data_IF_192429830748
#
_entry.id   IF_192429830748
#
_cell.length_a   1.000
_cell.length_b   1.000
_cell.length_c   1.000
_cell.angle_alpha   90.00
_cell.angle_beta   90.00
_cell.angle_gamma   90.00
#
_symmetry.space_group_name_H-M   'P 1'
#
loop_
_entity.id
_entity.type
_entity.pdbx_description
1 polymer ?
#
# COMPACT_ATOMS: atom_id res chain seq x y z
N UNK A 1 -6.27 -0.25 11.49
CA UNK A 1 -6.56 -1.29 10.31
C UNK A 1 -5.00 -1.66 10.09
N UNK A 2 -4.87 -2.72 9.66
CA UNK A 2 -3.75 -3.02 8.67
C UNK A 2 -4.38 -2.62 7.34
N UNK A 3 -3.10 -2.38 6.13
CA UNK A 3 -3.52 -1.93 4.94
C UNK A 3 -2.31 -2.12 3.87
N UNK A 4 -2.43 -2.23 2.75
CA UNK A 4 -1.47 -2.29 1.80
C UNK A 4 -2.00 -1.81 0.24
N UNK A 5 -0.88 -1.26 -0.64
CA UNK A 5 -1.65 -0.71 -1.63
C UNK A 5 -1.02 -1.93 -2.39
N UNK A 6 -1.58 -2.43 -3.48
CA UNK A 6 -1.22 -3.49 -4.40
C UNK A 6 -1.97 -3.20 -5.88
N UNK A 7 -1.45 -3.90 -6.51
CA UNK A 7 -1.83 -3.66 -8.23
C UNK A 7 -3.02 -4.59 -8.52
N UNK A 8 -3.76 -4.62 -9.55
CA UNK A 8 -4.34 -5.67 -9.98
C UNK A 8 -3.55 -6.64 -11.02
N UNK A 9 -2.90 -7.05 -11.16
CA UNK A 9 -2.10 -7.90 -12.40
C UNK A 9 -3.39 -8.62 -13.87
N UNK A 10 -4.55 -9.63 -13.29
CA UNK A 10 -5.29 -9.84 -14.14
C UNK A 10 -5.81 -11.10 -13.52
N UNK A 11 -6.66 -11.82 -14.51
CA UNK A 11 -7.33 -12.79 -13.36
C UNK A 11 -7.24 -14.09 -14.07
N UNK A 12 -7.17 -14.98 -13.20
CA UNK A 12 -6.79 -16.69 -13.92
C UNK A 12 -7.55 -17.57 -13.05
N UNK A 13 -7.28 -19.00 -13.18
CA UNK A 13 -8.00 -19.85 -12.41
C UNK A 13 -6.88 -20.65 -11.72
N UNK A 14 -7.03 -21.18 -10.75
CA UNK A 14 -6.24 -22.20 -9.91
C UNK A 14 -6.78 -23.37 -9.76
N UNK A 15 -5.72 -24.76 -9.56
CA UNK A 15 -6.89 -25.86 -8.86
C UNK A 15 -6.14 -25.88 -7.63
N UNK A 16 -7.35 -26.48 -6.33
CA UNK A 16 -7.42 -25.87 -5.28
C UNK A 16 -6.48 -27.84 -4.91
N UNK A 17 -6.67 -27.68 -3.82
CA UNK A 17 -6.31 -28.82 -2.79
C UNK A 17 -6.70 -30.37 -2.92
N UNK A 18 -8.79 -30.00 -3.46
CA UNK A 18 -9.14 -31.01 -3.86
C UNK A 18 -9.18 -30.96 -5.50
N UNK A 19 -8.34 -30.45 -5.82
CA UNK A 19 -8.38 -30.88 -7.63
C UNK A 19 -9.81 -29.54 -8.39
N UNK A 20 -10.52 -29.06 -7.55
CA UNK A 20 -11.30 -28.15 -8.08
C UNK A 20 -10.96 -26.88 -8.47
N UNK A 21 -11.58 -26.29 -9.79
CA UNK A 21 -10.87 -25.02 -10.34
C UNK A 21 -11.42 -23.77 -9.11
N UNK A 22 -10.45 -22.77 -9.23
CA UNK A 22 -11.27 -22.13 -8.68
C UNK A 22 -10.49 -20.68 -9.27
N UNK A 23 -11.64 -19.43 -9.52
CA UNK A 23 -11.05 -18.76 -10.12
C UNK A 23 -10.52 -17.48 -9.44
N UNK A 24 -9.43 -16.96 -9.88
CA UNK A 24 -8.73 -16.21 -8.65
C UNK A 24 -8.50 -15.02 -9.74
N UNK A 25 -8.17 -13.74 -8.60
CA UNK A 25 -7.60 -12.31 -8.96
C UNK A 25 -6.42 -12.49 -8.26
N UNK A 26 -5.34 -11.90 -9.50
CA UNK A 26 -3.52 -11.66 -9.20
C UNK A 26 -3.73 -10.50 -8.96
N UNK A 27 -3.40 -10.27 -7.34
CA UNK A 27 -2.94 -9.19 -7.38
C UNK A 27 -1.23 -9.17 -6.81
N UNK A 28 -0.70 -7.88 -7.31
CA UNK A 28 1.08 -8.26 -6.97
C UNK A 28 0.96 -6.74 -6.42
N UNK A 29 2.13 -6.92 -5.03
CA UNK A 29 2.18 -6.45 -3.84
C UNK A 29 3.61 -6.27 -3.80
N UNK A 30 3.92 -4.82 -4.29
CA UNK A 30 5.53 -4.56 -4.03
C UNK A 30 5.69 -3.91 -2.53
N UNK A 31 6.67 -3.30 -2.11
CA UNK A 31 6.68 -2.98 -0.76
C UNK A 31 6.71 -1.80 -0.60
N UNK A 32 5.93 -1.47 0.07
CA UNK A 32 4.95 -0.36 0.67
C UNK A 32 6.07 0.78 1.53
N UNK A 33 6.10 2.09 0.75
CA UNK A 33 7.14 2.63 1.57
C UNK A 33 6.48 3.74 2.71
N UNK A 34 6.48 3.44 3.93
CA UNK A 34 6.40 4.57 5.22
C UNK A 34 6.66 6.03 4.49
N UNK A 35 5.63 6.84 3.89
CA UNK A 35 6.36 8.42 3.60
C UNK A 35 5.95 9.35 4.54
N UNK A 36 4.87 8.71 5.24
CA UNK A 36 4.50 9.83 6.59
C UNK A 36 3.54 8.87 7.69
N UNK A 37 3.93 9.73 8.83
CA UNK A 37 2.82 9.17 9.67
C UNK A 37 2.14 10.25 10.49
N UNK A 38 0.98 10.25 10.90
CA UNK A 38 0.38 11.14 11.78
C UNK A 38 -0.15 10.52 13.17
N UNK A 39 0.27 11.87 13.88
CA UNK A 39 -0.49 11.00 15.55
C UNK A 39 -1.40 12.29 15.68
N UNK A 40 -2.18 11.49 16.82
CA UNK A 40 -3.47 12.62 17.77
C UNK A 40 -2.64 14.18 17.80
N UNK A 41 -1.08 14.20 18.06
CA UNK A 41 -0.73 15.44 18.95
C UNK A 41 -0.51 16.09 17.70
N UNK A 42 -0.17 15.71 16.42
CA UNK A 42 -0.03 16.53 15.19
C UNK A 42 -1.40 16.54 14.41
N UNK A 43 -2.08 15.69 13.61
CA UNK A 43 -3.39 15.40 13.21
C UNK A 43 -4.58 15.75 13.73
N UNK A 44 -4.37 15.35 14.77
CA UNK A 44 -5.73 14.81 15.05
C UNK A 44 -6.40 12.90 15.56
N UNK A 45 -5.35 12.63 14.94
CA UNK A 45 -5.88 10.96 14.38
C UNK A 45 -4.33 10.66 14.15
N UNK A 46 -4.28 9.05 14.49
CA UNK A 46 -3.48 8.15 14.07
C UNK A 46 -3.48 7.45 12.94
N UNK A 47 -1.95 7.45 11.99
CA UNK A 47 -2.44 7.17 10.45
C UNK A 47 -1.35 7.08 10.24
N UNK A 48 -1.06 6.16 8.98
CA UNK A 48 0.74 5.98 8.36
C UNK A 48 -0.09 6.28 6.75
N UNK A 49 1.13 6.88 6.19
CA UNK A 49 1.04 7.06 4.71
C UNK A 49 1.77 6.32 3.93
N UNK A 50 1.66 5.19 3.37
CA UNK A 50 1.71 4.26 2.64
C UNK A 50 2.35 4.68 1.13
N UNK A 51 3.20 4.51 -0.28
CA UNK A 51 3.31 5.12 -1.05
C UNK A 51 3.92 3.91 -2.32
N UNK A 52 3.56 3.90 -3.17
CA UNK A 52 4.14 2.66 -4.54
C UNK A 52 4.49 3.45 -5.65
N UNK A 53 5.25 2.86 -6.44
CA UNK A 53 5.54 3.25 -7.73
C UNK A 53 6.48 4.60 -7.60
N UNK A 54 7.57 4.47 -8.01
CA UNK A 54 8.47 5.61 -7.92
C UNK A 54 8.41 6.28 -9.20
N UNK A 55 8.14 7.50 -9.09
CA UNK A 55 8.19 8.44 -9.79
C UNK A 55 9.19 9.57 -10.32
N UNK A 56 9.39 9.75 -11.81
CA UNK A 56 10.47 9.91 -11.93
C UNK A 56 11.03 11.87 -11.52
N UNK A 57 12.01 12.19 -11.05
CA UNK A 57 11.66 13.30 -10.35
C UNK A 57 11.41 14.51 -11.14
N UNK A 58 11.63 14.64 -12.45
CA UNK A 58 11.35 15.18 -13.64
C UNK A 58 9.85 15.56 -13.61
N UNK A 59 8.97 14.44 -13.39
CA UNK A 59 7.68 14.86 -13.44
C UNK A 59 7.14 15.25 -11.83
N UNK A 60 8.02 15.27 -11.09
CA UNK A 60 7.28 15.67 -9.96
C UNK A 60 7.03 17.36 -9.64
N UNK A 61 6.30 17.88 -9.16
CA UNK A 61 6.03 19.40 -9.07
C UNK A 61 6.94 19.51 -7.60
N UNK A 62 7.60 20.73 -7.62
CA UNK A 62 8.53 20.55 -6.58
C UNK A 62 6.98 20.84 -4.72
N UNK A 63 5.87 21.24 -5.15
CA UNK A 63 4.95 21.44 -4.30
C UNK A 63 4.99 19.59 -3.79
N UNK A 64 4.75 18.95 -5.11
CA UNK A 64 4.04 17.17 -4.82
C UNK A 64 5.52 16.36 -4.23
N UNK A 65 6.75 16.91 -4.56
CA UNK A 65 8.08 16.76 -4.17
C UNK A 65 8.09 16.91 -2.33
N UNK A 66 8.25 17.69 -2.11
CA UNK A 66 7.94 18.49 -0.82
C UNK A 66 7.45 17.91 0.08
N UNK A 67 6.55 17.02 0.25
CA UNK A 67 6.08 16.06 0.97
C UNK A 67 7.20 15.13 1.09
N UNK A 68 7.78 14.32 0.49
CA UNK A 68 8.36 13.09 0.76
C UNK A 68 9.73 13.71 1.28
N UNK A 69 10.45 12.92 2.48
CA UNK A 69 11.66 12.80 2.55
C UNK A 69 12.35 13.03 1.65
N UNK A 70 13.84 13.37 2.27
CA UNK A 70 15.09 13.48 0.92
C UNK A 70 15.29 12.03 1.14
N UNK A 71 15.46 11.02 1.33
CA UNK A 71 15.55 9.37 1.30
C UNK A 71 14.78 8.82 0.53
N UNK A 72 13.83 9.75 0.58
CA UNK A 72 12.19 8.38 0.00
C UNK A 72 12.04 9.50 -1.93
N UNK A 73 12.55 8.48 -2.88
CA UNK A 73 12.07 9.24 -4.21
C UNK A 73 10.29 9.05 -4.17
N UNK A 74 9.54 10.17 -4.66
CA UNK A 74 8.25 10.48 -4.86
C UNK A 74 7.67 9.44 -5.56
N UNK A 75 6.23 9.07 -4.73
CA UNK A 75 5.99 8.18 -5.23
C UNK A 75 4.41 8.58 -6.11
N UNK A 76 4.00 7.83 -7.20
CA UNK A 76 3.21 8.03 -7.98
C UNK A 76 2.13 7.83 -6.75
N UNK A 77 1.10 6.55 -6.56
CA UNK A 77 0.50 6.24 -5.98
C UNK A 77 1.08 6.42 -3.82
N UNK A 78 -0.60 7.38 -3.20
CA UNK A 78 -0.31 7.20 -2.25
C UNK A 78 -1.48 6.84 -1.08
N UNK A 79 -1.48 6.46 -0.20
CA UNK A 79 -2.74 6.09 0.86
C UNK A 79 -2.61 6.05 2.03
N UNK A 80 -3.69 6.75 2.72
CA UNK A 80 -3.47 7.15 4.12
C UNK A 80 -4.25 5.99 4.57
N UNK A 81 -3.79 5.32 5.90
CA UNK A 81 -4.25 4.26 6.65
C UNK A 81 -4.21 4.26 8.22
N UNK A 82 -5.65 4.90 8.39
CA UNK A 82 -5.96 5.15 9.59
C UNK A 82 -5.88 3.91 10.79
N UNK A 83 -5.60 4.23 12.12
CA UNK A 83 -5.62 3.21 13.18
C UNK A 83 -4.46 1.72 12.52
N UNK A 84 -3.33 2.21 12.17
CA UNK A 84 -2.21 0.97 11.59
C UNK A 84 -1.93 0.12 12.99
N UNK A 85 -2.22 -1.10 13.59
CA UNK A 85 -1.61 -1.73 13.87
C UNK A 85 0.13 -1.69 14.15
N UNK A 86 0.62 -2.02 12.95
CA UNK A 86 1.41 -2.36 13.32
C UNK A 86 2.64 -0.91 13.26
N UNK A 87 3.55 -0.96 14.50
CA UNK A 87 4.56 0.05 14.47
C UNK A 87 5.70 0.33 13.58
N UNK A 88 5.62 1.39 12.88
CA UNK A 88 6.06 1.70 11.34
C UNK A 88 7.02 3.07 12.00
N UNK A 89 7.90 3.21 11.05
CA UNK A 89 8.61 4.74 11.20
C UNK A 89 8.69 4.70 9.69
N UNK A 90 9.10 6.07 9.31
CA UNK A 90 8.90 6.74 7.78
C UNK A 90 10.55 6.27 7.35
N UNK A 91 10.05 5.63 5.93
CA UNK A 91 11.61 5.23 5.29
C UNK A 91 11.39 3.49 5.10
N UNK A 92 10.71 3.02 6.37
CA UNK A 92 10.30 1.47 6.07
C UNK A 92 9.40 0.80 5.27
N UNK A 93 9.79 -0.11 4.65
CA UNK A 93 9.22 -1.09 3.87
C UNK A 93 8.19 -2.17 4.45
N UNK A 94 6.74 -2.19 3.74
CA UNK A 94 6.05 -2.94 4.42
C UNK A 94 5.62 -3.44 3.41
N UNK A 95 4.90 -4.91 3.31
CA UNK A 95 4.93 -6.04 2.46
C UNK A 95 4.00 -6.47 2.65
N UNK A 96 3.71 -7.66 2.34
CA UNK A 96 2.87 -8.87 2.68
C UNK A 96 2.58 -9.67 3.67
N UNK A 97 4.03 -9.59 4.85
CA UNK A 97 3.86 -10.31 5.79
C UNK A 97 3.25 -9.44 7.03
N UNK A 98 2.65 -7.96 6.80
CA UNK A 98 1.66 -8.06 7.33
C UNK A 98 0.37 -8.84 7.46
N UNK A 99 0.00 -9.73 6.61
CA UNK A 99 -1.47 -10.27 6.30
C UNK A 99 -0.48 -11.90 6.15
N UNK A 100 0.69 -12.02 6.55
CA UNK A 100 1.07 -13.38 6.78
C UNK A 100 0.07 -14.81 7.30
N UNK A 101 -0.61 -13.72 8.57
CA UNK A 101 -1.57 -14.67 9.42
C UNK A 101 -2.72 -14.16 8.49
N UNK A 102 -3.25 -13.58 7.78
CA UNK A 102 -4.81 -13.56 7.69
C UNK A 102 -5.10 -14.65 6.36
N UNK A 103 -6.61 -15.04 6.74
CA UNK A 103 -6.58 -15.87 5.56
C UNK A 103 -7.51 -15.04 4.72
N UNK A 104 -8.09 -13.87 5.12
CA UNK A 104 -9.11 -13.04 4.04
C UNK A 104 -8.85 -12.05 4.58
N UNK A 105 -8.93 -11.21 2.88
CA UNK A 105 -8.52 -9.54 2.82
C UNK A 105 -9.75 -9.19 2.36
N UNK A 106 -9.99 -7.66 2.64
CA UNK A 106 -10.77 -6.82 2.12
C UNK A 106 -10.34 -5.98 1.12
N UNK A 107 -10.38 -5.91 -0.05
CA UNK A 107 -10.63 -5.17 -1.30
C UNK A 107 -10.98 -4.29 -1.78
N UNK A 108 -10.73 -3.21 -1.54
CA UNK A 108 -11.22 -1.71 -2.48
C UNK A 108 -10.42 -0.91 -3.27
N UNK A 109 -11.51 -0.79 -4.57
CA UNK A 109 -10.69 -0.15 -6.03
C UNK A 109 -12.11 0.56 -6.53
N UNK A 110 -12.08 1.49 -7.05
CA UNK A 110 -12.37 2.48 -7.83
C UNK A 110 -12.34 1.91 -9.31
N UNK A 111 -13.25 1.96 -10.48
CA UNK A 111 -13.26 0.92 -11.43
C UNK A 111 -13.09 2.43 -12.11
N UNK A 112 -12.89 2.64 -13.55
CA UNK A 112 -13.37 3.43 -14.37
C UNK A 112 -15.03 4.53 -14.67
N UNK A 113 -15.92 3.28 -14.17
CA UNK A 113 -17.19 3.45 -14.17
C UNK A 113 -17.73 2.18 -15.03
#
# INVERSE_FOLDING_TARGET
MKGLIAKKVGMTQVFDESGNLTPVTVIQVEPNTVVATKTKEKCGYDAVVLGVDDMKASKATKAYAGQFPENITPKRQLKEFRDFEAEVNVGDSVGLELFEKSRFLDVTATSKG
#
